data_IF_106885932854
#
_entry.id   IF_106885932854
#
_cell.length_a   1.000
_cell.length_b   1.000
_cell.length_c   1.000
_cell.angle_alpha   90.00
_cell.angle_beta   90.00
_cell.angle_gamma   90.00
#
_symmetry.space_group_name_H-M   'P 1'
#
loop_
_entity.id
_entity.type
_entity.pdbx_description
1 polymer ?
#
# COMPACT_ATOMS: atom_id res chain seq x y z
N UNK A 1 -12.72 0.74 18.58
CA UNK A 1 -11.65 -0.38 17.89
C UNK A 1 -12.39 -0.90 16.28
N UNK A 2 -11.91 -0.53 15.49
CA UNK A 2 -12.60 -1.03 13.64
C UNK A 2 -12.55 -2.32 14.13
N UNK A 3 -13.93 -2.75 13.20
CA UNK A 3 -13.50 -4.46 13.82
C UNK A 3 -12.87 -5.21 12.49
N UNK A 4 -11.72 -5.69 12.55
CA UNK A 4 -11.30 -6.71 12.15
C UNK A 4 -12.28 -7.76 11.30
N UNK A 5 -12.09 -6.94 9.90
CA UNK A 5 -12.90 -8.48 8.91
C UNK A 5 -12.03 -9.37 8.19
N UNK A 6 -12.21 -10.69 7.95
CA UNK A 6 -11.67 -11.36 6.81
C UNK A 6 -11.54 -10.77 5.34
N UNK A 7 -11.03 -10.68 4.77
CA UNK A 7 -10.81 -10.15 3.29
C UNK A 7 -9.18 -10.03 2.70
N UNK A 8 -9.34 -10.28 1.32
CA UNK A 8 -8.09 -10.47 0.70
C UNK A 8 -7.13 -8.50 0.80
N UNK A 9 -6.06 -8.72 1.08
CA UNK A 9 -4.95 -7.89 1.34
C UNK A 9 -5.20 -6.85 -0.06
N UNK A 10 -5.26 -5.04 0.05
CA UNK A 10 -5.24 -4.49 -1.34
C UNK A 10 -4.02 -4.69 -1.77
N UNK A 11 -2.89 -4.56 -1.10
CA UNK A 11 -1.12 -4.80 -1.13
C UNK A 11 -0.68 -5.87 -1.49
N UNK A 12 -0.66 -7.25 -0.61
CA UNK A 12 -0.02 -8.40 -1.24
C UNK A 12 -0.99 -9.32 -1.52
N UNK A 13 -2.17 -9.50 -1.86
CA UNK A 13 -3.55 -10.60 -1.88
C UNK A 13 -3.99 -11.23 -1.01
N UNK A 14 -2.85 -11.59 -0.04
CA UNK A 14 -3.15 -12.50 0.93
C UNK A 14 -4.56 -12.58 1.93
N UNK A 15 -4.81 -13.58 1.87
CA UNK A 15 -6.46 -13.44 2.45
C UNK A 15 -6.45 -13.45 3.54
N UNK A 16 -6.92 -12.45 4.72
CA UNK A 16 -6.33 -12.62 6.50
C UNK A 16 -7.16 -11.14 6.81
N UNK A 17 -7.15 -11.55 8.49
CA UNK A 17 -8.10 -10.01 8.96
C UNK A 17 -7.25 -9.17 8.24
N UNK A 18 -8.11 -7.86 7.62
CA UNK A 18 -7.82 -6.95 6.92
C UNK A 18 -7.99 -5.77 8.12
N UNK A 19 -7.85 -4.93 7.96
CA UNK A 19 -7.80 -3.75 8.55
C UNK A 19 -8.46 -2.30 7.89
N UNK A 20 -9.12 -1.48 7.72
CA UNK A 20 -9.58 -0.44 7.15
C UNK A 20 -8.23 0.45 7.53
N UNK A 21 -7.00 0.74 6.16
CA UNK A 21 -6.62 2.44 6.61
C UNK A 21 -6.39 3.16 5.70
N UNK A 22 -6.51 4.61 6.23
CA UNK A 22 -6.90 5.56 5.59
C UNK A 22 -5.40 5.96 4.35
N UNK A 23 -5.58 6.26 3.14
CA UNK A 23 -4.62 6.72 2.40
C UNK A 23 -4.06 7.97 2.61
N UNK A 24 -4.98 8.73 3.73
CA UNK A 24 -4.16 10.03 3.90
C UNK A 24 -4.49 10.13 5.42
N UNK A 25 -3.50 10.97 6.19
CA UNK A 25 -3.25 10.67 7.94
C UNK A 25 -4.88 11.12 8.12
N UNK A 26 -5.46 10.40 8.61
CA UNK A 26 -7.19 11.42 9.50
C UNK A 26 -6.77 12.48 10.53
N UNK A 27 -5.78 12.15 10.89
CA UNK A 27 -5.40 13.61 12.07
C UNK A 27 -4.89 14.99 11.20
N UNK A 28 -4.68 15.16 10.20
CA UNK A 28 -4.35 16.22 9.18
C UNK A 28 -5.64 16.54 8.14
N UNK A 29 -6.08 15.29 7.45
CA UNK A 29 -7.61 15.60 6.05
C UNK A 29 -8.49 15.07 6.91
N UNK A 30 -8.97 14.84 7.90
CA UNK A 30 -9.99 14.22 8.89
C UNK A 30 -10.87 12.90 7.88
N UNK A 31 -11.70 13.21 7.65
CA UNK A 31 -12.34 11.78 7.24
C UNK A 31 -12.21 12.08 5.36
N UNK A 32 -11.56 13.03 4.85
CA UNK A 32 -11.58 13.36 3.42
C UNK A 32 -10.20 12.10 3.37
N UNK A 33 -10.78 11.36 1.85
CA UNK A 33 -9.39 9.85 1.78
C UNK A 33 -10.36 8.91 1.52
N UNK A 34 -9.51 8.24 0.45
CA UNK A 34 -10.17 6.51 0.27
C UNK A 34 -9.40 5.95 1.48
N UNK A 35 -10.61 5.05 2.07
CA UNK A 35 -9.77 3.98 2.78
C UNK A 35 -9.51 2.36 1.81
N UNK A 36 -8.75 1.73 2.35
CA UNK A 36 -7.93 0.21 1.70
C UNK A 36 -8.01 -0.45 2.95
N UNK A 37 -8.20 -1.65 1.86
CA UNK A 37 -7.84 -2.98 2.83
C UNK A 37 -6.73 -3.64 2.90
N UNK A 38 -6.23 -3.37 4.19
CA UNK A 38 -4.62 -4.06 4.62
C UNK A 38 -4.66 -5.06 5.83
N UNK A 39 -3.47 -6.32 5.29
CA UNK A 39 -3.13 -6.91 6.13
C UNK A 39 -2.48 -6.45 7.43
N UNK A 40 -2.07 -6.90 8.67
CA UNK A 40 -1.04 -6.21 9.45
C UNK A 40 -0.30 -6.22 9.40
N UNK A 41 0.52 -7.16 8.75
CA UNK A 41 1.95 -6.94 7.93
C UNK A 41 2.16 -5.47 7.07
N UNK A 42 1.14 -5.45 6.19
CA UNK A 42 1.10 -4.67 5.17
C UNK A 42 1.14 -3.17 6.01
N UNK A 43 -0.03 -3.46 6.60
CA UNK A 43 0.05 -1.85 7.17
C UNK A 43 0.44 -1.34 8.08
N UNK A 44 1.38 -2.31 9.02
CA UNK A 44 2.53 -2.25 9.71
C UNK A 44 3.85 -1.51 8.76
N UNK A 45 3.86 -1.98 7.69
CA UNK A 45 4.72 -1.84 6.88
C UNK A 45 5.05 -0.21 6.25
N UNK A 46 3.86 -0.23 5.65
CA UNK A 46 3.67 1.67 5.49
C UNK A 46 3.37 1.91 6.26
N UNK A 47 3.50 2.25 8.05
CA UNK A 47 3.70 3.08 8.87
C UNK A 47 5.15 3.22 8.72
N UNK A 48 5.93 2.53 8.87
CA UNK A 48 7.33 2.58 9.14
C UNK A 48 7.67 2.47 8.06
N UNK A 49 7.43 2.93 6.35
CA UNK A 49 7.94 3.55 5.06
C UNK A 49 7.30 4.51 5.19
N UNK A 50 6.57 4.75 5.36
CA UNK A 50 5.67 6.46 5.84
C UNK A 50 6.65 6.98 6.51
N UNK A 51 6.84 7.34 7.89
CA UNK A 51 7.75 7.41 8.80
C UNK A 51 9.17 7.56 8.49
N UNK A 52 9.74 6.71 7.30
CA UNK A 52 11.24 7.16 7.16
C UNK A 52 11.10 8.25 5.76
N UNK A 53 9.39 8.46 4.91
CA UNK A 53 10.02 9.06 3.91
C UNK A 53 9.38 10.70 3.87
N UNK A 54 8.37 10.76 5.40
CA UNK A 54 7.78 12.17 5.37
C UNK A 54 8.13 12.81 6.28
N UNK A 55 9.59 13.80 6.09
CA UNK A 55 9.40 14.50 7.14
C UNK A 55 8.30 16.14 7.51
N UNK A 56 8.05 16.23 6.63
CA UNK A 56 6.95 17.32 6.31
C UNK A 56 5.60 16.81 6.14
N UNK A 57 4.44 16.56 7.13
CA UNK A 57 3.53 16.01 7.12
C UNK A 57 2.37 17.00 6.29
N UNK A 58 2.58 17.96 5.20
CA UNK A 58 1.96 19.02 5.06
C UNK A 58 1.81 19.08 3.52
N UNK A 59 1.84 18.25 2.85
CA UNK A 59 1.95 18.55 1.21
C UNK A 59 0.26 16.34 1.14
N UNK A 60 -0.94 16.96 0.93
CA UNK A 60 -1.75 15.93 0.71
C UNK A 60 -1.20 14.64 -0.79
N UNK A 61 -0.41 15.99 -1.87
CA UNK A 61 0.09 15.46 -2.85
C UNK A 61 1.60 14.95 -2.61
N UNK A 62 2.00 14.81 -1.68
CA UNK A 62 3.13 14.13 -1.36
C UNK A 62 2.77 12.72 -0.61
N UNK A 63 2.09 13.02 0.24
CA UNK A 63 1.55 11.63 0.84
C UNK A 63 0.80 10.89 0.13
N UNK A 64 -0.15 11.71 -0.99
CA UNK A 64 -0.81 10.54 -2.34
C UNK A 64 0.43 10.09 -3.03
N UNK A 65 1.66 10.70 -3.57
CA UNK A 65 3.25 10.21 -4.07
C UNK A 65 3.08 8.96 -3.21
N UNK A 66 3.46 9.25 -1.92
CA UNK A 66 4.11 7.81 -1.05
C UNK A 66 3.28 6.62 -1.05
N UNK A 67 2.03 7.02 -1.14
CA UNK A 67 1.07 6.05 -1.26
C UNK A 67 1.25 4.77 -2.58
N UNK A 68 1.24 5.82 -3.67
CA UNK A 68 1.20 5.78 -5.18
C UNK A 68 2.72 4.61 -5.35
N UNK A 69 3.56 5.27 -4.73
CA UNK A 69 4.96 4.56 -4.90
C UNK A 69 4.83 3.26 -4.04
N UNK A 70 4.48 3.20 -2.99
CA UNK A 70 4.51 2.51 -2.20
C UNK A 70 3.69 0.94 -2.70
N UNK A 71 2.59 1.56 -3.10
CA UNK A 71 1.42 0.48 -3.63
C UNK A 71 1.59 0.04 -4.85
N UNK A 72 2.31 0.88 -5.90
CA UNK A 72 2.95 0.13 -7.30
C UNK A 72 3.96 -0.69 -7.41
N UNK A 73 5.11 -0.12 -6.58
CA UNK A 73 6.97 -1.17 -6.54
C UNK A 73 6.24 -1.99 -6.53
N UNK A 74 5.17 -3.27 -6.21
CA UNK A 74 5.14 -4.34 -6.18
C UNK A 74 4.93 -5.29 -7.63
N UNK A 75 3.80 -5.09 -7.99
CA UNK A 75 3.45 -5.60 -9.21
C UNK A 75 3.94 -5.20 -10.33
N UNK A 76 5.19 -4.35 -10.48
CA UNK A 76 6.08 -4.02 -11.45
C UNK A 76 7.13 -5.04 -11.61
N UNK A 77 8.01 -5.33 -10.76
CA UNK A 77 9.05 -6.29 -10.53
C UNK A 77 8.76 -7.34 -11.06
N UNK A 78 7.38 -7.70 -10.76
CA UNK A 78 6.72 -9.61 -10.77
C UNK A 78 6.44 -9.64 -12.67
N UNK A 79 5.71 -8.28 -12.52
CA UNK A 79 5.50 -8.19 -14.69
C UNK A 79 6.99 -8.35 -14.78
N UNK A 80 7.64 -7.43 -15.11
CA UNK A 80 9.12 -7.70 -15.58
C UNK A 80 9.49 -8.77 -15.83
N UNK A 81 9.60 -9.65 -14.30
CA UNK A 81 10.38 -10.84 -14.35
C UNK A 81 9.95 -12.25 -14.98
N UNK A 82 8.05 -11.90 -15.18
CA UNK A 82 6.96 -13.13 -16.40
C UNK A 82 7.57 -12.59 -17.09
N UNK A 83 7.45 -10.93 -17.84
CA UNK A 83 8.09 -11.03 -19.47
C UNK A 83 9.19 -11.39 -19.79
N UNK A 84 10.72 -11.34 -18.94
CA UNK A 84 11.95 -11.66 -19.41
C UNK A 84 12.07 -13.33 -19.12
N UNK A 85 11.54 -13.65 -18.10
CA UNK A 85 11.51 -15.50 -18.11
C UNK A 85 10.59 -15.61 -19.42
N UNK A 86 9.75 -15.63 -19.56
CA UNK A 86 8.41 -15.71 -21.14
C UNK A 86 9.45 -15.30 -22.28
N UNK A 87 10.50 -14.40 -22.24
CA UNK A 87 11.16 -14.34 -23.45
C UNK A 87 12.28 -14.70 -23.43
N UNK A 88 13.13 -15.34 -22.40
CA UNK A 88 14.15 -16.39 -22.41
C UNK A 88 13.80 -17.66 -22.41
N UNK A 89 12.22 -17.92 -22.53
CA UNK A 89 12.30 -19.48 -22.79
C UNK A 89 11.80 -19.73 -24.01
N UNK A 90 11.31 -18.40 -24.73
CA UNK A 90 10.79 -18.15 -26.09
C UNK A 90 11.98 -18.76 -27.51
N UNK A 91 13.57 -18.77 -26.83
CA UNK A 91 14.47 -18.50 -27.53
C UNK A 91 15.27 -19.54 -27.04
#
# INVERSE_FOLDING_TARGET
>A
MREAKKGNCKKCGVYFYVHEHHILPRSIFGNQGNTVELCPNCHTHFHEYSKKHTQNPKDEQEARKLWNIWFTSVPLIVSILLVVGLFLWSR
#
